data_IF_416384507093
#
_entry.id   IF_416384507093
#
_cell.length_a   1.000
_cell.length_b   1.000
_cell.length_c   1.000
_cell.angle_alpha   90.00
_cell.angle_beta   90.00
_cell.angle_gamma   90.00
#
_symmetry.space_group_name_H-M   'P 1'
#
loop_
_entity.id
_entity.type
_entity.pdbx_description
1 polymer ?
#
# COMPACT_ATOMS: atom_id res chain seq x y z
N UNK A 1 -6.10 6.61 2.19
CA UNK A 1 -4.90 5.59 3.69
C UNK A 1 -4.17 4.34 3.29
N UNK A 2 -5.58 3.69 2.36
CA UNK A 2 -5.15 2.05 1.88
C UNK A 2 -4.20 2.06 0.84
N UNK A 3 -4.36 2.88 -0.29
CA UNK A 3 -4.01 3.23 -1.61
C UNK A 3 -1.94 3.15 -1.10
N UNK A 4 -2.26 4.52 -0.73
CA UNK A 4 -0.86 4.70 -0.18
C UNK A 4 0.09 3.96 0.19
N UNK A 5 -0.78 3.24 1.77
CA UNK A 5 -0.26 2.26 2.08
C UNK A 5 0.44 0.80 1.89
N UNK A 6 -0.50 0.68 0.36
CA UNK A 6 0.15 -0.21 -0.23
C UNK A 6 1.12 0.06 -1.39
N UNK A 7 1.51 1.43 -1.95
CA UNK A 7 2.31 1.81 -2.79
C UNK A 7 3.09 1.92 -1.97
N UNK A 8 3.27 2.49 -0.75
CA UNK A 8 4.47 2.47 0.14
C UNK A 8 5.32 1.34 0.82
N UNK A 9 4.39 0.48 1.23
CA UNK A 9 5.17 -1.22 1.43
C UNK A 9 5.96 -1.63 0.06
N UNK A 10 5.81 -1.61 -0.88
CA UNK A 10 5.69 -1.69 -2.43
C UNK A 10 7.13 -1.17 -2.51
N UNK A 11 7.31 0.21 -2.32
CA UNK A 11 8.04 1.46 -2.43
C UNK A 11 9.55 0.64 -1.38
N UNK A 12 9.19 0.82 0.18
CA UNK A 12 9.78 0.19 1.09
C UNK A 12 10.52 -1.23 0.73
N UNK A 13 9.65 -2.45 0.13
CA UNK A 13 10.07 -3.64 0.24
C UNK A 13 11.47 -3.52 -1.19
N UNK A 14 10.61 -2.82 -2.70
CA UNK A 14 11.73 -2.66 -3.27
C UNK A 14 13.07 -2.25 -3.05
N UNK A 15 12.85 -0.64 -1.86
CA UNK A 15 14.37 0.15 -1.63
C UNK A 15 15.23 -0.76 -0.41
N UNK A 16 14.60 -1.77 0.50
CA UNK A 16 15.10 -2.62 1.87
C UNK A 16 15.44 -3.97 1.47
N UNK A 17 14.62 -4.22 0.34
CA UNK A 17 14.85 -6.15 0.78
C UNK A 17 15.16 -5.99 -0.85
N UNK A 18 14.92 -5.19 -2.01
CA UNK A 18 15.09 -5.59 -3.62
C UNK A 18 13.72 -6.34 -4.37
N UNK A 19 13.34 -6.01 -3.93
CA UNK A 19 12.01 -7.25 -3.81
C UNK A 19 11.13 -6.14 -5.51
N UNK A 20 11.21 -7.21 -6.59
CA UNK A 20 10.89 -6.29 -8.24
C UNK A 20 9.88 -7.40 -8.49
N UNK A 21 9.20 -8.77 -7.71
CA UNK A 21 8.53 -9.32 -8.80
C UNK A 21 6.93 -9.23 -8.06
N UNK A 22 6.01 -9.60 -9.33
CA UNK A 22 4.55 -9.66 -9.23
C UNK A 22 4.09 -9.95 -8.12
N UNK A 23 4.53 -11.16 -7.40
CA UNK A 23 4.08 -12.30 -6.17
C UNK A 23 4.91 -11.07 -4.40
N UNK A 24 6.24 -11.02 -4.50
CA UNK A 24 6.60 -10.19 -3.43
C UNK A 24 5.80 -8.87 -3.50
N UNK A 25 5.93 -7.89 -4.22
CA UNK A 25 5.05 -6.92 -4.70
C UNK A 25 3.66 -7.05 -4.03
N UNK A 26 2.56 -8.07 -4.12
CA UNK A 26 1.48 -8.55 -4.11
C UNK A 26 1.57 -8.79 -2.34
N UNK A 27 2.61 -9.68 -1.84
CA UNK A 27 2.72 -9.84 -0.27
C UNK A 27 3.04 -8.49 0.26
N UNK A 28 3.33 -7.38 -0.51
CA UNK A 28 3.96 -6.44 0.32
C UNK A 28 2.49 -5.37 0.36
N UNK A 29 2.09 -4.63 -0.89
CA UNK A 29 0.57 -4.48 -0.93
C UNK A 29 -0.23 -4.77 0.09
N UNK A 30 -0.55 -6.18 0.25
CA UNK A 30 -1.54 -6.21 1.08
C UNK A 30 -1.24 -6.22 2.15
N UNK A 31 0.53 -6.70 2.91
CA UNK A 31 0.36 -5.71 3.97
C UNK A 31 0.64 -4.92 4.13
N UNK A 32 1.20 -3.67 3.49
CA UNK A 32 1.36 -1.99 3.66
C UNK A 32 -0.36 -1.89 3.79
N UNK A 33 -1.14 -2.52 2.97
CA UNK A 33 -2.73 -2.17 2.78
C UNK A 33 -3.61 -2.22 4.14
N UNK A 34 -2.91 -3.82 4.95
CA UNK A 34 -3.68 -3.74 6.10
C UNK A 34 -3.00 -3.01 7.03
N UNK A 35 -2.16 -3.05 7.11
CA UNK A 35 -1.43 -2.12 8.12
C UNK A 35 -2.03 -0.80 8.59
N UNK A 36 -2.13 0.36 6.94
CA UNK A 36 -2.82 1.22 6.87
C UNK A 36 -4.26 1.40 7.18
N UNK A 37 -5.01 0.15 7.09
CA UNK A 37 -6.00 -0.01 7.45
C UNK A 37 -6.25 0.44 8.85
N UNK A 38 -5.69 -0.84 9.87
CA UNK A 38 -5.95 -0.47 10.59
C UNK A 38 -5.64 0.70 11.94
N UNK A 39 -3.83 1.16 11.24
CA UNK A 39 -3.86 2.83 11.66
C UNK A 39 -4.98 3.22 11.57
N UNK A 40 -5.60 3.65 10.33
CA UNK A 40 -6.88 4.42 10.40
C UNK A 40 -7.89 4.10 10.70
N UNK A 41 -8.16 2.80 11.00
CA UNK A 41 -9.60 2.49 12.02
C UNK A 41 -9.23 2.53 13.08
N UNK A 42 -7.84 2.37 14.33
CA UNK A 42 -7.34 2.63 15.45
C UNK A 42 -7.82 4.10 15.44
N UNK A 43 -6.66 5.20 15.02
CA UNK A 43 -6.92 6.66 15.00
C UNK A 43 -8.38 7.03 15.40
N UNK A 44 -9.12 6.23 14.07
CA UNK A 44 -10.59 7.09 13.58
C UNK A 44 -11.44 6.70 14.94
N UNK A 45 -11.23 5.30 15.52
CA UNK A 45 -12.08 5.22 16.68
C UNK A 45 -11.86 5.64 18.46
N UNK A 46 -10.73 5.98 18.28
CA UNK A 46 -10.25 7.31 19.61
C UNK A 46 -11.02 8.17 20.00
N UNK A 47 -12.07 8.24 20.57
CA UNK A 47 -12.95 9.48 21.18
C UNK A 47 -14.13 8.89 21.34
N UNK A 48 -14.09 8.01 22.31
CA UNK A 48 -15.43 7.23 23.16
C UNK A 48 -16.97 7.33 22.88
N UNK A 49 -17.03 7.39 21.31
CA UNK A 49 -18.42 7.80 20.97
C UNK A 49 -18.68 6.97 19.41
N UNK A 50 -19.44 7.18 19.13
CA UNK A 50 -20.17 5.82 18.00
C UNK A 50 -18.66 6.54 16.88
N UNK A 51 -18.29 5.24 16.06
CA UNK A 51 -17.47 5.41 14.12
C UNK A 51 -18.09 6.77 13.67
N UNK A 52 -17.52 7.89 13.88
CA UNK A 52 -17.44 8.90 12.89
C UNK A 52 -16.92 9.03 11.86
N UNK A 53 -17.66 8.61 10.80
CA UNK A 53 -17.40 8.31 9.24
C UNK A 53 -16.44 9.73 8.89
N UNK A 54 -16.39 10.60 9.01
CA UNK A 54 -15.52 12.13 8.95
C UNK A 54 -14.65 11.45 9.77
N UNK A 55 -13.94 10.81 11.40
CA UNK A 55 -13.16 10.51 11.55
C UNK A 55 -12.34 9.93 11.00
N UNK A 56 -12.76 9.12 10.51
CA UNK A 56 -12.62 8.14 9.50
C UNK A 56 -11.65 8.27 8.11
N UNK A 57 -12.15 9.02 7.67
CA UNK A 57 -12.02 9.66 6.26
C UNK A 57 -10.78 10.68 6.74
N UNK A 58 -10.64 11.47 7.49
CA UNK A 58 -9.71 12.69 7.92
C UNK A 58 -8.26 11.91 8.10
N UNK A 59 -8.54 10.55 8.97
CA UNK A 59 -7.52 9.91 9.56
C UNK A 59 -7.11 9.59 8.21
N UNK A 60 -7.60 8.56 7.13
CA UNK A 60 -6.92 8.07 6.26
C UNK A 60 -6.72 9.26 5.25
N UNK A 61 -6.89 10.37 4.81
CA UNK A 61 -6.24 11.68 4.17
C UNK A 61 -4.86 11.39 4.45
N UNK A 62 -5.15 12.22 6.20
CA UNK A 62 -3.68 12.32 7.27
C UNK A 62 -2.40 11.46 6.77
N UNK A 63 -2.90 10.21 6.89
CA UNK A 63 -1.99 9.18 6.93
C UNK A 63 -1.63 8.98 5.60
N UNK A 64 -3.13 8.78 4.58
CA UNK A 64 -2.30 9.24 2.84
C UNK A 64 -1.11 9.62 2.66
N UNK A 65 -1.25 10.87 2.99
CA UNK A 65 -0.26 12.45 2.81
C UNK A 65 1.00 11.83 3.10
N UNK A 66 1.36 11.21 4.22
CA UNK A 66 2.85 11.37 5.40
C UNK A 66 3.27 9.91 4.40
N UNK A 67 2.50 9.00 3.96
CA UNK A 67 2.45 7.37 3.19
C UNK A 67 3.22 8.08 1.60
N UNK A 68 2.61 8.95 1.19
CA UNK A 68 2.57 9.46 -0.43
C UNK A 68 3.96 10.18 -0.01
N UNK A 69 4.47 11.09 0.56
CA UNK A 69 5.28 12.27 1.23
C UNK A 69 6.82 10.77 1.11
N UNK A 70 6.65 9.82 1.93
CA UNK A 70 7.51 8.93 2.16
C UNK A 70 8.22 8.09 0.43
N UNK A 71 6.99 7.92 0.36
CA UNK A 71 6.70 7.28 -0.97
C UNK A 71 7.59 7.62 -2.20
N UNK A 72 7.43 9.02 -2.54
CA UNK A 72 8.35 10.20 -3.72
C UNK A 72 9.57 10.42 -2.71
N UNK A 73 9.74 10.66 -1.43
CA UNK A 73 11.04 10.84 -0.94
C UNK A 73 11.97 9.69 -1.56
N UNK A 74 11.16 8.59 -0.77
CA UNK A 74 12.66 7.51 -1.62
C UNK A 74 12.10 7.08 -2.95
N UNK A 75 11.47 7.22 -3.56
CA UNK A 75 11.74 7.47 -5.13
C UNK A 75 12.44 8.23 -5.67
N UNK A 76 12.76 9.14 -5.49
CA UNK A 76 13.33 10.43 -5.91
C UNK A 76 15.13 10.14 -5.34
N UNK A 77 15.25 8.81 -5.04
CA UNK A 77 16.40 8.78 -4.10
C UNK A 77 17.15 7.76 -4.85
N UNK A 78 16.78 6.84 -5.51
CA UNK A 78 16.43 5.61 -6.30
C UNK A 78 15.56 5.16 -7.67
N UNK A 79 16.50 5.59 -8.53
CA UNK A 79 15.49 5.71 -10.17
C UNK A 79 14.97 4.12 -10.45
N UNK A 80 15.68 2.74 -9.91
CA UNK A 80 15.27 1.60 -9.58
C UNK A 80 13.79 1.46 -9.38
N UNK A 81 13.53 2.05 -8.00
CA UNK A 81 12.37 2.15 -6.87
C UNK A 81 11.35 3.14 -7.81
N UNK A 82 11.51 4.19 -8.13
CA UNK A 82 10.75 5.37 -8.87
C UNK A 82 10.11 4.42 -10.53
N UNK A 83 11.18 3.66 -11.59
CA UNK A 83 10.22 2.61 -11.73
C UNK A 83 9.66 1.98 -11.54
N UNK A 84 9.38 1.13 -10.47
CA UNK A 84 8.68 0.02 -10.08
C UNK A 84 7.31 0.69 -9.63
N UNK A 85 7.98 2.01 -8.39
CA UNK A 85 6.32 3.28 -8.16
C UNK A 85 5.56 3.11 -9.86
N UNK A 86 6.18 3.35 -10.59
CA UNK A 86 5.41 4.02 -12.09
C UNK A 86 4.54 2.89 -12.49
N UNK A 87 5.19 1.34 -12.57
CA UNK A 87 4.69 0.91 -13.47
C UNK A 87 3.49 -0.09 -12.55
N UNK A 88 3.62 0.14 -11.25
CA UNK A 88 2.26 0.06 -10.18
C UNK A 88 1.54 0.92 -10.00
N UNK A 89 1.74 1.77 -10.55
CA UNK A 89 0.64 3.43 -10.54
C UNK A 89 -0.26 3.50 -11.83
N UNK A 90 0.81 3.30 -12.88
CA UNK A 90 0.20 2.86 -13.98
C UNK A 90 -0.90 1.95 -14.32
N UNK A 91 -0.63 0.40 -13.55
CA UNK A 91 -1.15 -0.72 -13.45
C UNK A 91 -1.05 -1.09 -14.65
N UNK A 92 -1.21 -3.03 -14.85
CA UNK A 92 -0.74 -3.69 -15.53
C UNK A 92 -1.57 -4.74 -15.24
N UNK A 93 -1.39 -6.00 -16.24
CA UNK A 93 -2.78 -7.21 -16.45
C UNK A 93 -1.07 -8.12 -16.75
N UNK A 94 -0.31 -7.02 -17.65
CA UNK A 94 0.29 -8.02 -19.31
C UNK A 94 1.42 -9.10 -18.70
N UNK A 95 1.46 -8.82 -17.20
CA UNK A 95 3.03 -9.58 -16.05
C UNK A 95 2.27 -10.20 -15.57
N UNK A 96 1.03 -10.59 -14.85
CA UNK A 96 0.34 -11.70 -14.05
C UNK A 96 0.42 -12.84 -14.79
N UNK A 97 0.92 -13.49 -13.80
CA UNK A 97 0.93 -15.34 -13.93
C UNK A 97 -1.10 -15.62 -13.31
N UNK A 98 -1.75 -16.97 -13.90
CA UNK A 98 -2.38 -17.69 -13.11
C UNK A 98 -2.38 -17.49 -11.81
N UNK A 99 -1.06 -18.13 -10.99
CA UNK A 99 -0.71 -18.07 -9.95
C UNK A 99 -0.63 -16.76 -8.91
N UNK A 100 -0.54 -15.74 -9.09
CA UNK A 100 -0.90 -14.86 -8.31
C UNK A 100 -2.32 -14.12 -8.26
N UNK A 101 -3.08 -14.78 -9.40
CA UNK A 101 -4.63 -14.82 -9.24
C UNK A 101 -4.88 -16.17 -8.14
N UNK A 102 -4.20 -16.92 -8.28
CA UNK A 102 -5.07 -17.81 -7.10
C UNK A 102 -4.93 -17.71 -5.58
N UNK A 103 -3.53 -16.87 -5.44
CA UNK A 103 -3.33 -16.27 -4.16
C UNK A 103 -4.28 -15.34 -3.82
N UNK A 104 -4.51 -14.25 -4.80
CA UNK A 104 -5.47 -13.46 -4.38
C UNK A 104 -6.89 -13.70 -4.04
N UNK A 105 -6.83 -14.79 -4.79
CA UNK A 105 -8.24 -15.31 -4.32
C UNK A 105 -8.78 -16.60 -3.11
N UNK A 106 -7.49 -16.59 -2.56
CA UNK A 106 -7.52 -17.75 -1.58
C UNK A 106 -8.54 -17.12 -0.13
N UNK A 107 -7.98 -15.98 -0.07
CA UNK A 107 -9.03 -15.33 1.35
C UNK A 107 -10.62 -15.60 0.63
N UNK A 108 -11.17 -15.33 -0.55
CA UNK A 108 -12.16 -15.36 -0.46
C UNK A 108 -13.18 -16.95 -1.07
N UNK A 109 -12.29 -18.02 -1.30
CA UNK A 109 -13.05 -19.28 -1.75
C UNK A 109 -12.98 -19.95 -0.04
#
# INVERSE_FOLDING_TARGET
GVNNGASFAIVLGAALFGFSTPLEQLFMAFSGALIASLIVAFTGSQGGGQLSPVRLTLAGVALGAVLEGLTSGIALLNPEVYDQLRFWQAGSLDIRSLQTLKVALAPVV
#
